data_IF_329959915000
#
_entry.id   IF_329959915000
#
_cell.length_a   1.000
_cell.length_b   1.000
_cell.length_c   1.000
_cell.angle_alpha   90.00
_cell.angle_beta   90.00
_cell.angle_gamma   90.00
#
_symmetry.space_group_name_H-M   'P 1'
#
loop_
_entity.id
_entity.type
_entity.pdbx_description
1 polymer ?
#
# COMPACT_ATOMS: atom_id res chain seq x y z
N UNK A 1 -22.25 -52.53 -27.06
CA UNK A 1 -20.62 -53.13 -25.88
C UNK A 1 -20.07 -50.98 -26.10
N UNK A 2 -20.86 -50.23 -24.64
CA UNK A 2 -20.57 -49.22 -24.39
C UNK A 2 -19.80 -48.75 -23.94
N UNK A 3 -19.01 -47.85 -24.80
CA UNK A 3 -17.59 -47.06 -24.91
C UNK A 3 -17.17 -46.73 -23.57
N UNK A 4 -16.08 -47.35 -22.76
CA UNK A 4 -15.65 -47.78 -21.45
C UNK A 4 -14.43 -46.57 -21.30
N UNK A 5 -14.49 -45.45 -22.32
CA UNK A 5 -13.54 -44.54 -22.12
C UNK A 5 -13.95 -43.11 -21.53
N UNK A 6 -15.76 -43.17 -21.11
CA UNK A 6 -15.86 -41.95 -20.65
C UNK A 6 -16.18 -41.77 -19.22
N UNK A 7 -15.83 -43.28 -18.24
CA UNK A 7 -15.71 -43.34 -16.60
C UNK A 7 -14.02 -42.86 -16.13
N UNK A 8 -13.46 -42.65 -16.71
CA UNK A 8 -12.23 -41.96 -16.44
C UNK A 8 -11.95 -40.32 -16.49
N UNK A 9 -12.57 -39.72 -17.41
CA UNK A 9 -12.15 -38.46 -17.50
C UNK A 9 -13.20 -37.89 -16.41
N UNK A 10 -14.36 -38.15 -16.05
CA UNK A 10 -15.47 -38.02 -14.76
C UNK A 10 -14.51 -37.65 -13.83
N UNK A 11 -13.49 -38.75 -13.43
CA UNK A 11 -12.89 -38.92 -12.20
C UNK A 11 -11.32 -37.78 -12.09
N UNK A 12 -11.51 -36.86 -13.03
CA UNK A 12 -10.24 -35.98 -12.92
C UNK A 12 -10.49 -34.63 -12.99
N UNK A 13 -12.31 -34.78 -13.30
CA UNK A 13 -12.57 -33.43 -12.61
C UNK A 13 -13.12 -33.11 -11.60
N UNK A 14 -13.12 -34.39 -10.73
CA UNK A 14 -13.96 -34.26 -9.18
C UNK A 14 -12.54 -33.60 -8.26
N UNK A 15 -11.45 -34.03 -8.81
CA UNK A 15 -10.59 -33.46 -8.09
C UNK A 15 -10.31 -32.30 -7.88
N UNK A 16 -10.47 -31.21 -8.81
CA UNK A 16 -10.49 -30.10 -9.04
C UNK A 16 -11.51 -28.79 -8.63
N UNK A 17 -12.61 -29.40 -8.24
CA UNK A 17 -13.40 -28.35 -7.31
C UNK A 17 -13.22 -27.67 -6.17
N UNK A 18 -12.24 -28.06 -5.75
CA UNK A 18 -11.94 -26.83 -4.57
C UNK A 18 -10.70 -26.30 -4.62
N UNK A 19 -11.00 -25.28 -5.34
CA UNK A 19 -9.93 -24.16 -5.65
C UNK A 19 -10.79 -23.52 -6.20
N UNK A 20 -11.75 -23.07 -5.70
CA UNK A 20 -12.47 -21.80 -5.64
C UNK A 20 -11.92 -20.66 -4.84
N UNK A 21 -10.94 -20.03 -5.78
CA UNK A 21 -10.17 -18.97 -4.71
C UNK A 21 -8.90 -18.20 -5.55
N UNK A 22 -8.78 -18.53 -6.89
CA UNK A 22 -7.74 -18.19 -7.63
C UNK A 22 -8.63 -17.12 -8.97
N UNK A 23 -8.93 -16.14 -8.14
CA UNK A 23 -8.89 -14.93 -8.99
C UNK A 23 -7.80 -14.43 -10.38
N UNK A 24 -8.37 -15.24 -11.20
CA UNK A 24 -7.48 -14.97 -12.31
C UNK A 24 -7.50 -13.24 -12.68
N UNK A 25 -7.98 -12.83 -12.59
CA UNK A 25 -8.40 -10.86 -12.91
C UNK A 25 -6.65 -10.55 -11.92
N UNK A 26 -6.45 -10.73 -11.32
CA UNK A 26 -5.25 -9.88 -10.87
C UNK A 26 -3.61 -10.33 -11.56
N UNK A 27 -3.69 -11.16 -12.19
CA UNK A 27 -2.34 -11.76 -12.58
C UNK A 27 -1.87 -11.06 -13.88
N UNK A 28 -2.37 -10.13 -14.54
CA UNK A 28 -1.97 -9.10 -15.70
C UNK A 28 -1.55 -7.57 -15.56
N UNK A 29 -1.99 -7.02 -14.29
CA UNK A 29 -1.20 -6.07 -13.69
C UNK A 29 -0.22 -5.85 -13.39
N UNK A 30 0.87 -5.39 -13.67
CA UNK A 30 2.40 -5.42 -13.55
C UNK A 30 2.50 -4.40 -12.51
N UNK A 31 2.73 -5.12 -11.09
CA UNK A 31 2.64 -3.69 -10.07
C UNK A 31 3.96 -2.85 -10.44
N UNK A 32 3.42 -1.56 -10.59
CA UNK A 32 4.48 -0.58 -10.52
C UNK A 32 5.10 -0.10 -9.63
N UNK A 33 6.47 0.36 -9.32
CA UNK A 33 7.14 0.65 -8.42
C UNK A 33 6.13 1.82 -7.61
N UNK A 34 6.14 2.17 -6.09
CA UNK A 34 5.73 3.31 -5.16
C UNK A 34 6.51 4.09 -5.85
N UNK A 35 5.33 5.49 -6.22
CA UNK A 35 5.49 6.71 -6.51
C UNK A 35 5.72 7.62 -5.50
N UNK A 36 6.93 7.72 -5.08
CA UNK A 36 7.06 8.82 -3.82
C UNK A 36 8.00 9.79 -4.41
N UNK A 37 7.24 11.30 -4.21
CA UNK A 37 7.41 12.57 -4.45
C UNK A 37 7.97 13.23 -3.39
N UNK A 38 8.14 12.63 -2.14
CA UNK A 38 8.66 13.32 -0.96
C UNK A 38 9.77 13.55 -0.99
N UNK A 39 10.71 15.01 -0.11
CA UNK A 39 11.61 14.90 -0.24
C UNK A 39 12.80 14.35 0.81
N UNK A 40 13.82 14.36 0.32
CA UNK A 40 14.74 13.59 0.80
C UNK A 40 15.65 14.40 1.55
N UNK A 41 16.01 13.99 3.12
CA UNK A 41 17.17 14.76 3.86
C UNK A 41 18.31 14.83 3.47
N UNK A 42 18.60 13.38 2.68
CA UNK A 42 19.70 13.04 1.98
C UNK A 42 19.26 11.85 0.98
N UNK A 43 20.47 11.24 0.05
CA UNK A 43 20.23 10.16 -0.37
C UNK A 43 21.19 9.33 0.12
N UNK A 44 19.59 8.08 -0.06
CA UNK A 44 20.42 7.02 0.32
C UNK A 44 21.17 6.17 -0.57
N UNK A 45 22.28 5.13 0.25
CA UNK A 45 22.98 3.94 -0.92
C UNK A 45 22.04 3.15 -1.24
N UNK A 46 21.82 3.56 -3.31
CA UNK A 46 21.44 2.57 -3.97
C UNK A 46 21.74 0.88 -3.40
N UNK A 47 21.25 0.15 -3.46
CA UNK A 47 21.59 -0.88 -3.27
C UNK A 47 21.04 -2.17 -4.66
N UNK A 48 20.33 -1.27 -5.52
CA UNK A 48 20.28 -1.92 -7.27
C UNK A 48 20.87 -0.50 -8.26
N UNK A 49 20.94 -1.29 -9.51
CA UNK A 49 21.56 -0.33 -10.44
C UNK A 49 20.03 -0.82 -11.57
N UNK A 50 19.05 -1.83 -11.71
CA UNK A 50 18.24 -2.81 -12.42
C UNK A 50 17.53 -3.63 -11.54
N UNK A 51 16.19 -4.32 -12.36
CA UNK A 51 15.22 -5.42 -12.00
C UNK A 51 16.44 -6.55 -12.09
N UNK A 52 17.31 -6.52 -12.87
CA UNK A 52 17.68 -8.06 -12.89
C UNK A 52 18.92 -8.18 -11.28
N UNK A 53 19.22 -6.95 -11.04
CA UNK A 53 20.43 -7.46 -9.75
C UNK A 53 19.90 -7.85 -8.48
N UNK A 54 18.33 -7.68 -8.62
CA UNK A 54 17.60 -8.17 -7.42
C UNK A 54 17.41 -9.49 -7.31
N UNK A 55 17.25 -9.83 -6.16
CA UNK A 55 16.78 -11.26 -6.14
C UNK A 55 15.29 -11.60 -6.25
N UNK A 56 14.75 -13.22 -6.11
CA UNK A 56 13.73 -13.33 -5.92
C UNK A 56 12.24 -12.58 -6.79
N UNK A 57 12.69 -12.19 -8.20
CA UNK A 57 11.92 -11.10 -9.32
C UNK A 57 11.50 -9.84 -8.80
N UNK A 58 11.96 -9.40 -7.87
CA UNK A 58 12.17 -7.89 -7.30
C UNK A 58 12.65 -7.39 -8.22
N UNK A 59 11.85 -6.02 -7.92
CA UNK A 59 12.05 -4.96 -8.86
C UNK A 59 13.06 -3.77 -8.11
N UNK A 60 14.21 -3.33 -8.89
CA UNK A 60 14.70 -2.23 -8.54
C UNK A 60 13.83 -0.96 -8.81
N UNK A 61 13.47 -0.63 -7.31
CA UNK A 61 12.48 1.09 -7.33
C UNK A 61 13.21 2.13 -6.44
N UNK A 62 13.26 3.37 -7.41
CA UNK A 62 13.34 4.56 -6.41
C UNK A 62 12.48 4.72 -5.31
N UNK A 63 12.76 4.26 -3.85
CA UNK A 63 12.27 3.90 -2.59
C UNK A 63 13.27 4.21 -1.30
N UNK A 64 12.38 5.56 -0.56
CA UNK A 64 13.21 5.90 0.46
C UNK A 64 14.69 6.21 0.76
N UNK A 65 14.26 7.58 -1.01
CA UNK A 65 15.41 8.28 -1.26
C UNK A 65 16.54 8.04 -1.91
N UNK A 66 16.74 6.31 -1.91
CA UNK A 66 17.62 5.35 -2.81
C UNK A 66 17.24 4.53 -3.89
N UNK A 67 17.74 3.36 -4.88
CA UNK A 67 17.09 2.64 -5.56
C UNK A 67 17.37 1.32 -4.59
N UNK A 68 16.17 0.49 -4.30
CA UNK A 68 16.04 -0.25 -3.13
C UNK A 68 15.16 -1.80 -4.36
N UNK A 69 16.05 -2.75 -3.72
CA UNK A 69 14.94 -4.22 -4.42
C UNK A 69 13.80 -4.31 -3.61
N UNK A 70 12.49 -3.97 -4.09
CA UNK A 70 11.17 -4.50 -3.30
C UNK A 70 10.65 -5.45 -4.14
N UNK A 71 9.77 -6.16 -3.05
CA UNK A 71 9.01 -7.12 -3.30
C UNK A 71 7.27 -6.38 -3.95
N UNK A 72 7.24 -5.74 -4.53
CA UNK A 72 5.58 -5.46 -5.05
C UNK A 72 4.06 -6.13 -4.74
N UNK A 73 4.53 -7.43 -3.99
CA UNK A 73 3.15 -8.38 -3.54
C UNK A 73 3.83 -7.96 -1.98
N UNK A 74 4.74 -7.94 -1.26
CA UNK A 74 4.93 -7.42 -0.04
C UNK A 74 4.04 -6.18 0.73
N UNK A 75 3.46 -5.87 1.64
CA UNK A 75 3.36 -4.84 2.18
C UNK A 75 4.02 -4.54 3.34
N UNK A 76 4.87 -3.35 3.26
CA UNK A 76 6.07 -2.79 3.78
C UNK A 76 5.55 -2.61 4.86
N UNK A 77 4.36 -1.93 4.75
CA UNK A 77 3.68 -0.96 6.16
C UNK A 77 3.36 -2.11 7.03
N UNK A 78 2.94 -3.55 6.99
CA UNK A 78 2.72 -4.45 7.78
C UNK A 78 4.09 -5.31 8.45
N UNK A 79 5.29 -5.21 7.89
CA UNK A 79 6.76 -5.15 8.41
C UNK A 79 6.79 -4.54 9.79
N UNK A 80 7.38 -5.38 10.76
CA UNK A 80 7.79 -5.08 12.23
C UNK A 80 9.47 -3.71 11.84
N UNK A 81 9.57 -2.85 12.86
CA UNK A 81 10.34 -2.21 12.79
C UNK A 81 11.20 -3.50 12.64
N UNK A 82 12.73 -3.11 12.01
CA UNK A 82 14.02 -3.89 12.18
C UNK A 82 15.03 -2.98 12.37
N UNK A 83 16.08 -2.76 13.72
CA UNK A 83 17.07 -2.24 13.80
C UNK A 83 18.38 -3.12 12.75
N UNK A 84 18.52 -3.94 12.71
CA UNK A 84 19.63 -4.86 11.92
C UNK A 84 20.14 -5.13 12.91
N UNK A 85 21.42 -5.82 12.34
CA UNK A 85 22.54 -6.24 12.86
C UNK A 85 23.38 -5.56 13.08
N UNK A 86 23.85 -4.14 12.45
CA UNK A 86 24.79 -3.12 12.93
C UNK A 86 24.52 -2.03 13.87
N UNK A 87 25.68 -1.56 14.27
CA UNK A 87 25.65 -0.38 15.38
C UNK A 87 25.58 0.85 15.47
N UNK A 88 25.12 1.09 14.19
CA UNK A 88 24.95 2.83 14.04
C UNK A 88 23.65 3.23 14.49
N UNK A 89 23.44 4.59 14.61
CA UNK A 89 22.72 5.06 15.52
C UNK A 89 21.81 5.90 14.40
N UNK A 90 20.63 5.69 13.05
CA UNK A 90 20.25 6.09 12.90
C UNK A 90 18.73 6.58 13.55
N UNK A 91 18.36 7.56 13.59
CA UNK A 91 16.70 7.60 13.91
C UNK A 91 16.19 7.61 12.52
N UNK A 92 15.38 6.97 12.57
CA UNK A 92 14.23 6.41 11.05
C UNK A 92 13.13 6.25 11.72
N UNK A 93 11.73 6.59 11.09
CA UNK A 93 10.08 6.37 11.07
C UNK A 93 10.13 5.02 10.24
N UNK A 94 9.22 4.39 10.92
CA UNK A 94 8.45 3.10 11.03
C UNK A 94 6.72 2.88 11.00
N UNK A 95 6.50 2.80 10.42
CA UNK A 95 4.36 2.59 10.36
C UNK A 95 4.65 1.13 11.57
N UNK A 96 3.71 1.67 12.48
CA UNK A 96 3.05 0.88 13.61
C UNK A 96 1.76 0.63 13.14
N UNK A 97 1.55 -0.61 12.61
CA UNK A 97 -0.19 -0.95 12.15
C UNK A 97 -0.83 -0.94 13.22
N UNK A 98 -0.38 -1.17 14.51
CA UNK A 98 -1.09 -1.37 15.39
C UNK A 98 -1.87 0.02 15.93
N UNK A 99 -1.06 0.99 15.65
CA UNK A 99 -1.52 2.40 16.26
C UNK A 99 -1.74 3.04 15.17
N UNK A 100 -1.85 2.83 14.02
CA UNK A 100 -2.35 3.14 12.69
C UNK A 100 -1.06 4.57 12.41
N UNK A 101 -0.19 4.78 13.00
CA UNK A 101 0.65 5.74 13.28
C UNK A 101 2.53 5.67 12.40
N UNK A 102 3.11 6.42 12.29
CA UNK A 102 4.53 6.54 12.33
C UNK A 102 5.47 6.85 13.38
N UNK A 103 5.97 6.07 13.89
CA UNK A 103 6.73 6.15 14.94
C UNK A 103 8.28 6.07 14.62
N UNK A 104 8.98 6.56 15.63
CA UNK A 104 10.55 6.21 15.22
C UNK A 104 10.94 5.62 15.88
N UNK A 105 12.62 4.63 15.39
CA UNK A 105 13.01 3.68 15.81
C UNK A 105 14.72 4.29 15.96
N UNK A 106 15.34 3.43 16.24
CA UNK A 106 16.59 3.34 15.74
C UNK A 106 16.99 2.10 14.75
N UNK A 107 17.59 2.82 13.76
CA UNK A 107 18.59 1.39 12.36
C UNK A 107 20.08 1.63 12.52
N UNK A 108 20.53 0.21 13.13
CA UNK A 108 21.64 -0.15 13.05
C UNK A 108 22.61 0.42 11.35
N UNK A 109 22.03 0.62 10.60
CA UNK A 109 22.67 1.26 9.39
C UNK A 109 22.58 -0.02 8.41
N UNK A 110 22.46 -1.39 8.69
CA UNK A 110 22.25 -2.38 7.50
C UNK A 110 21.34 -4.04 7.86
N UNK A 111 20.96 -4.43 6.92
CA UNK A 111 20.02 -5.82 7.03
C UNK A 111 18.99 -5.29 7.73
N UNK A 112 18.05 -4.17 7.77
CA UNK A 112 16.47 -3.65 8.23
C UNK A 112 15.87 -4.36 6.98
N UNK A 113 14.26 -3.61 7.54
CA UNK A 113 13.84 -4.05 6.27
C UNK A 113 12.97 -2.78 5.73
N UNK A 114 12.10 -2.49 4.82
CA UNK A 114 11.66 -1.54 3.92
C UNK A 114 10.57 -0.77 4.59
N UNK A 115 9.97 -1.18 6.04
CA UNK A 115 9.66 -0.21 7.13
C UNK A 115 10.18 0.28 8.10
N UNK A 116 10.97 1.61 7.16
CA UNK A 116 12.29 2.31 7.23
C UNK A 116 11.99 3.41 6.55
N UNK A 117 12.10 4.62 7.05
CA UNK A 117 11.82 5.54 6.36
C UNK A 117 12.38 7.09 6.83
N UNK A 118 13.15 7.78 6.17
CA UNK A 118 13.43 8.87 6.46
C UNK A 118 12.88 9.74 7.20
N UNK A 119 11.88 10.34 7.02
CA UNK A 119 11.04 11.36 7.39
C UNK A 119 9.94 10.56 8.03
N UNK A 120 9.27 11.54 8.77
CA UNK A 120 7.58 11.09 8.65
C UNK A 120 6.77 10.89 7.88
N UNK A 121 7.16 12.28 6.72
CA UNK A 121 5.96 12.15 5.95
C UNK A 121 6.37 11.36 5.19
N UNK A 122 7.23 10.77 4.29
CA UNK A 122 7.84 9.43 3.80
C UNK A 122 7.27 7.86 4.44
N UNK A 123 7.06 7.98 5.63
CA UNK A 123 6.55 6.90 6.06
C UNK A 123 4.71 7.13 5.88
N UNK A 124 4.22 8.29 6.32
CA UNK A 124 2.96 8.73 6.07
C UNK A 124 2.51 8.20 4.76
N UNK A 125 2.88 8.98 3.91
CA UNK A 125 3.04 9.12 2.28
C UNK A 125 2.74 7.57 1.74
N UNK A 126 3.56 6.77 2.11
CA UNK A 126 3.64 5.10 2.02
C UNK A 126 2.96 4.62 2.72
N UNK A 127 2.70 4.51 4.03
CA UNK A 127 2.13 3.62 4.49
C UNK A 127 0.49 4.23 5.60
N UNK A 128 0.52 5.71 5.63
CA UNK A 128 -1.10 5.31 5.79
C UNK A 128 -2.07 5.62 4.55
N UNK A 129 -3.26 5.17 5.35
CA UNK A 129 -4.26 4.97 4.17
C UNK A 129 -4.01 6.49 3.34
N UNK A 130 -4.38 6.41 2.33
CA UNK A 130 -4.18 7.80 1.57
C UNK A 130 -6.01 8.36 1.72
N UNK A 131 -5.58 9.18 2.45
CA UNK A 131 -6.50 10.91 2.59
C UNK A 131 -7.30 10.44 1.32
N UNK A 132 -7.84 9.67 0.85
CA UNK A 132 -9.15 9.10 -0.79
C UNK A 132 -10.28 9.51 0.13
N UNK A 133 -11.07 10.14 -0.75
CA UNK A 133 -12.40 9.96 -0.39
C UNK A 133 -13.20 8.49 0.08
N UNK A 134 -14.15 8.67 1.35
CA UNK A 134 -14.50 7.40 0.70
C UNK A 134 -15.52 7.40 0.23
N UNK A 135 -15.79 5.86 -0.08
CA UNK A 135 -16.43 4.95 -1.17
C UNK A 135 -17.99 4.30 -0.78
N UNK A 136 -18.10 5.51 -0.18
CA UNK A 136 -19.69 4.65 0.59
C UNK A 136 -20.83 4.45 -0.88
N UNK A 137 -21.30 2.85 -0.76
CA UNK A 137 -22.29 3.01 -1.45
C UNK A 137 -23.63 3.40 -0.71
N UNK A 138 -24.17 4.53 -1.25
CA UNK A 138 -25.53 5.03 -0.62
C UNK A 138 -26.70 4.90 -1.52
N UNK A 139 -27.74 4.92 -1.61
CA UNK A 139 -29.06 5.14 -2.43
C UNK A 139 -29.57 6.69 -1.62
N UNK A 140 -29.47 7.43 -3.09
CA UNK A 140 -30.21 8.73 -2.61
C UNK A 140 -31.16 8.94 -3.67
N UNK A 141 -32.53 9.06 -2.50
CA UNK A 141 -34.04 9.47 -3.09
C UNK A 141 -33.91 10.70 -3.44
N UNK A 142 -33.17 11.84 -2.94
CA UNK A 142 -32.75 13.19 -3.03
C UNK A 142 -31.48 13.54 -2.75
N UNK A 143 -31.16 14.47 -3.68
CA UNK A 143 -29.29 15.02 -3.83
C UNK A 143 -29.62 16.13 -2.59
N UNK A 144 -28.86 16.31 -1.69
CA UNK A 144 -28.21 16.97 -0.63
C UNK A 144 -27.62 18.27 -1.56
N UNK A 145 -27.51 19.63 -0.84
CA UNK A 145 -26.62 20.73 -1.54
C UNK A 145 -25.49 20.46 -1.02
N UNK A 146 -24.63 20.95 -2.40
CA UNK A 146 -22.90 20.30 -2.17
C UNK A 146 -22.61 21.48 -1.21
N UNK A 147 -22.10 21.03 -0.30
CA UNK A 147 -20.61 22.08 0.50
C UNK A 147 -19.99 22.35 -0.52
N UNK A 148 -19.15 21.72 -1.50
CA UNK A 148 -18.40 22.11 -1.95
C UNK A 148 -18.52 21.57 -3.81
N UNK A 149 -17.22 22.11 -4.44
CA UNK A 149 -17.38 21.38 -5.92
C UNK A 149 -15.89 21.16 -6.08
N UNK A 150 -14.97 21.96 -5.24
CA UNK A 150 -13.65 21.50 -5.97
C UNK A 150 -12.76 21.56 -4.18
N UNK A 151 -11.93 20.65 -4.27
CA UNK A 151 -10.89 20.77 -2.92
C UNK A 151 -10.39 22.07 -2.46
N UNK A 152 -10.04 22.92 -3.33
CA UNK A 152 -10.21 24.36 -2.74
C UNK A 152 -10.53 24.86 -2.08
N UNK A 153 -11.84 24.55 -2.27
CA UNK A 153 -13.01 25.64 -1.41
C UNK A 153 -12.91 25.03 -0.34
N UNK A 154 -12.39 23.79 0.28
CA UNK A 154 -12.25 23.79 1.66
C UNK A 154 -11.72 23.98 2.38
N UNK A 155 -11.50 24.64 3.53
CA UNK A 155 -10.23 24.58 4.79
C UNK A 155 -9.35 23.80 4.74
N UNK A 156 -8.39 24.30 5.46
CA UNK A 156 -7.24 23.28 6.20
C UNK A 156 -6.49 22.47 5.19
N UNK A 157 -6.85 22.36 3.58
CA UNK A 157 -6.25 20.78 3.16
C UNK A 157 -7.52 19.83 2.80
N UNK A 158 -8.20 20.01 3.50
CA UNK A 158 -9.67 18.74 3.54
C UNK A 158 -9.61 18.85 1.99
N UNK A 159 -10.45 17.60 2.10
CA UNK A 159 -11.14 17.38 0.34
C UNK A 159 -12.35 17.07 -0.11
N UNK A 160 -12.95 17.74 -1.12
CA UNK A 160 -14.02 17.94 -1.45
C UNK A 160 -14.49 16.17 -1.60
N UNK A 161 -15.15 16.06 -1.24
CA UNK A 161 -15.46 14.45 -1.18
C UNK A 161 -17.11 14.47 -1.45
N UNK A 162 -17.43 13.14 -2.35
CA UNK A 162 -18.88 12.42 -2.47
C UNK A 162 -18.67 11.50 -0.84
N UNK A 163 -19.83 12.36 -0.18
CA UNK A 163 -20.56 11.95 1.12
C UNK A 163 -21.50 11.80 1.60
N UNK A 164 -22.64 10.51 1.54
CA UNK A 164 -23.76 10.42 1.24
C UNK A 164 -24.24 10.66 0.18
N UNK A 165 -25.39 11.69 -0.03
CA UNK A 165 -25.92 12.44 -1.12
C UNK A 165 -25.33 13.71 -1.42
N UNK A 166 -24.26 13.85 -0.74
CA UNK A 166 -23.73 15.46 -1.73
C UNK A 166 -22.32 15.73 -1.53
N UNK A 167 -21.84 16.55 -1.98
CA UNK A 167 -20.06 16.51 -2.30
C UNK A 167 -20.25 18.10 -0.36
N UNK A 168 -19.02 16.82 0.42
CA UNK A 168 -18.90 17.54 1.88
C UNK A 168 -17.33 17.89 1.49
N UNK A 169 -16.83 18.56 2.70
CA UNK A 169 -15.57 18.93 3.03
C UNK A 169 -15.06 17.91 3.98
N UNK A 170 -14.58 16.98 3.67
CA UNK A 170 -13.76 15.98 4.64
C UNK A 170 -12.15 15.65 4.96
N UNK A 171 -12.07 16.31 6.56
CA UNK A 171 -10.97 15.82 7.03
C UNK A 171 -10.22 14.30 6.86
N UNK A 172 -9.59 14.07 5.81
CA UNK A 172 -8.99 12.75 5.54
C UNK A 172 -7.80 12.07 6.41
N UNK A 173 -7.21 13.31 7.16
CA UNK A 173 -6.26 13.24 7.84
C UNK A 173 -6.64 12.52 9.29
N UNK A 174 -8.20 12.68 9.65
CA UNK A 174 -8.05 12.06 11.02
C UNK A 174 -9.12 11.11 10.24
N UNK A 175 -8.78 9.73 10.32
CA UNK A 175 -9.86 8.45 10.22
C UNK A 175 -11.00 9.01 11.13
N UNK A 176 -12.24 9.57 10.39
CA UNK A 176 -13.33 9.17 11.54
C UNK A 176 -13.79 8.37 12.41
N UNK A 177 -13.18 8.76 13.77
CA UNK A 177 -13.83 7.73 14.56
C UNK A 177 -14.13 9.27 15.57
N UNK A 178 -15.55 9.62 15.07
CA UNK A 178 -16.74 10.56 15.98
C UNK A 178 -18.13 9.84 15.15
N UNK A 179 -18.09 8.89 16.63
CA UNK A 179 -19.90 8.38 15.77
C UNK A 179 -20.82 9.62 17.28
#
# INVERSE_FOLDING_TARGET
>A
MVSSGLLRILVISILLENVQGFSLTNLFSPRRCPRIREKCQFKERDECSKNKTCPDKKKCCVFNCGKKCLDLQQDICSLPKNPGPCMAFFRRWWYDKKNDTCSTFIYGGCQGNNNNFQTKDLCQNMCSKKHTCPKIKVHCDTNEINQCLKSRQCPEKMKCCNFNCARKCLNLKQGNSEI
#
